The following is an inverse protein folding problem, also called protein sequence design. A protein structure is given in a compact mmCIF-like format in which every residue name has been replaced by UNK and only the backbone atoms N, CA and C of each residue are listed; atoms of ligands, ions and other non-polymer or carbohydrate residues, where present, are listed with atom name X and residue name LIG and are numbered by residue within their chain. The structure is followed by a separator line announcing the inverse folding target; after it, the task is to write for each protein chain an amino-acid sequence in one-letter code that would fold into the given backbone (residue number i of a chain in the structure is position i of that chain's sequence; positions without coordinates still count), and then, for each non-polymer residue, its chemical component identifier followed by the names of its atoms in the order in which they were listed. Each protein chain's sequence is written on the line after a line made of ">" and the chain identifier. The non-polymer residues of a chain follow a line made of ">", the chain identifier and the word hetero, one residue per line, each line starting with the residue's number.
data_IF_162027075096
#
_entry.id   IF_162027075096
#
_cell.length_a   1.000
_cell.length_b   1.000
_cell.length_c   1.000
_cell.angle_alpha   90.00
_cell.angle_beta   90.00
_cell.angle_gamma   90.00
#
_symmetry.space_group_name_H-M   'P 1'
#
loop_
_entity.id
_entity.type
_entity.pdbx_description
1 polymer ?
#
# COMPACT_ATOMS: atom_id res chain seq x y z
N UNK A 1 0.53 -5.49 -10.95
CA UNK A 1 1.20 -4.48 -10.31
C UNK A 1 0.91 -4.72 -9.12
N UNK A 2 2.22 -5.08 -8.37
CA UNK A 2 1.58 -5.50 -6.61
C UNK A 2 2.11 -4.20 -5.77
N UNK A 3 1.08 -3.77 -4.99
CA UNK A 3 0.70 -2.51 -4.16
C UNK A 3 0.58 -2.92 -2.68
N UNK A 4 0.61 -2.28 -1.89
CA UNK A 4 0.61 -1.99 -0.74
C UNK A 4 -0.25 -1.11 0.02
N UNK A 5 -1.40 -1.17 0.59
CA UNK A 5 -2.51 -0.48 0.80
C UNK A 5 -2.13 0.42 1.78
N UNK A 6 -2.30 1.89 1.88
CA UNK A 6 -1.88 2.94 2.67
C UNK A 6 -2.95 2.72 3.97
N UNK A 7 -4.35 2.67 4.02
CA UNK A 7 -6.08 3.01 3.82
C UNK A 7 -6.37 2.01 3.37
N UNK A 8 -7.99 1.93 4.32
CA UNK A 8 -8.62 0.78 4.19
C UNK A 8 -9.62 0.71 2.81
N UNK A 9 -9.55 0.47 1.37
CA UNK A 9 -10.26 0.71 0.46
C UNK A 9 -11.50 -0.37 -0.06
N UNK A 10 -12.63 0.31 0.08
CA UNK A 10 -13.88 -0.65 -0.06
C UNK A 10 -13.56 -1.43 -1.69
N UNK A 11 -13.56 -2.60 -1.18
CA UNK A 11 -13.23 -3.87 -2.83
C UNK A 11 -11.97 -3.91 -2.88
N UNK A 12 -11.19 -3.42 -2.50
CA UNK A 12 -9.56 -3.88 -2.58
C UNK A 12 -8.87 -4.48 -1.34
N UNK A 13 -9.12 -4.09 -0.11
CA UNK A 13 -8.56 -4.84 0.86
C UNK A 13 -8.69 -3.41 1.82
N UNK A 14 -7.81 -4.10 3.07
CA UNK A 14 -7.29 -3.13 4.38
C UNK A 14 -5.99 -2.75 4.23
N UNK A 15 -5.90 -1.70 4.63
CA UNK A 15 -4.43 -0.95 5.03
C UNK A 15 -3.70 -1.74 5.81
N UNK A 16 -2.39 -2.09 4.78
CA UNK A 16 -1.03 -2.91 4.76
C UNK A 16 -1.07 -4.24 4.26
N UNK A 17 -2.25 -4.23 3.37
CA UNK A 17 -2.72 -5.66 2.61
C UNK A 17 -1.67 -5.07 1.44
N UNK A 18 -1.44 -6.36 1.16
CA UNK A 18 -0.90 -6.31 -0.42
C UNK A 18 -1.37 -6.86 -1.58
N UNK A 19 -1.93 -5.98 -2.39
CA UNK A 19 -3.07 -6.77 -3.40
C UNK A 19 -2.56 -6.29 -4.98
N UNK A 20 -2.64 -7.38 -5.80
CA UNK A 20 -2.33 -7.31 -7.38
C UNK A 20 -3.45 -6.55 -8.09
N UNK A 21 -3.21 -5.33 -8.41
CA UNK A 21 -3.88 -4.66 -9.41
C UNK A 21 -3.47 -4.72 -10.63
N UNK A 22 -4.34 -3.81 -11.62
CA UNK A 22 -4.23 -3.49 -12.96
C UNK A 22 -3.27 -2.14 -12.83
N UNK A 23 -2.27 -2.56 -13.66
CA UNK A 23 -1.23 -1.38 -13.70
C UNK A 23 -1.77 -0.21 -14.41
N UNK A 24 -2.33 0.18 -14.96
CA UNK A 24 -3.53 1.47 -15.30
C UNK A 24 -4.09 1.70 -13.88
N UNK A 25 -4.80 1.35 -13.13
CA UNK A 25 -5.55 1.51 -12.10
C UNK A 25 -4.62 2.10 -11.21
N UNK A 26 -3.49 1.28 -11.06
CA UNK A 26 -2.41 1.57 -9.74
C UNK A 26 -1.54 3.18 -10.08
N UNK A 27 -1.51 3.32 -11.62
CA UNK A 27 -0.36 4.50 -11.85
C UNK A 27 -1.01 5.50 -12.12
N UNK A 28 -2.42 5.78 -12.62
CA UNK A 28 -3.05 6.65 -13.17
C UNK A 28 -4.41 7.05 -11.48
N UNK A 29 -4.89 6.24 -11.11
CA UNK A 29 -5.47 6.18 -9.55
C UNK A 29 -4.85 6.01 -8.59
N UNK A 30 -4.56 5.15 -7.83
CA UNK A 30 -4.12 4.84 -6.54
C UNK A 30 -2.92 5.42 -6.62
N UNK A 31 -1.79 5.58 -7.07
CA UNK A 31 -0.42 6.22 -7.05
C UNK A 31 -0.45 7.66 -6.67
N UNK A 32 -1.14 8.69 -7.39
CA UNK A 32 -0.91 9.73 -7.72
C UNK A 32 -2.08 10.37 -6.17
N UNK A 33 -3.02 9.66 -6.12
CA UNK A 33 -3.86 10.26 -4.89
C UNK A 33 -3.47 9.61 -3.57
N UNK A 34 -2.12 8.67 -3.30
CA UNK A 34 -1.37 8.55 -2.37
C UNK A 34 -1.66 7.02 -1.28
N UNK A 35 -3.04 6.66 -1.98
CA UNK A 35 -3.69 5.68 -1.59
C UNK A 35 -2.77 4.41 -1.69
N UNK A 36 -1.70 3.99 -2.06
CA UNK A 36 -0.99 2.97 -1.88
C UNK A 36 0.59 2.82 -2.77
N UNK A 37 1.27 2.43 -2.08
CA UNK A 37 2.63 1.97 -2.00
C UNK A 37 2.89 0.71 -3.23
N UNK A 38 4.13 1.00 -3.90
CA UNK A 38 4.50 0.15 -5.07
C UNK A 38 5.39 -1.13 -4.11
N UNK A 39 4.57 -2.45 -4.32
CA UNK A 39 5.17 -3.69 -2.98
C UNK A 39 6.83 -3.82 -3.91
N UNK A 40 7.83 -2.92 -3.51
CA UNK A 40 9.08 -3.15 -3.44
C UNK A 40 9.41 -3.86 -2.16
N UNK A 41 10.46 -4.31 -1.88
CA UNK A 41 11.38 -4.81 -0.89
C UNK A 41 11.90 -3.91 0.27
N UNK A 42 12.28 -2.49 -0.67
CA UNK A 42 12.11 -1.14 0.23
C UNK A 42 10.91 -0.75 0.80
N UNK A 43 10.02 -0.70 0.35
CA UNK A 43 8.63 -0.04 0.69
C UNK A 43 7.98 -0.99 1.88
N UNK A 44 8.05 -2.32 1.50
CA UNK A 44 7.84 -3.34 2.11
C UNK A 44 8.37 -2.76 3.66
N UNK A 45 9.56 -3.05 3.86
CA UNK A 45 10.84 -3.29 4.81
C UNK A 45 9.82 -1.78 5.69
N UNK A 46 10.20 -0.41 4.53
CA UNK A 46 9.85 0.78 5.27
C UNK A 46 8.43 0.49 5.93
N UNK A 47 7.39 0.43 5.51
CA UNK A 47 5.65 -0.46 6.08
C UNK A 47 5.40 -0.65 6.99
N UNK A 48 6.45 -2.02 7.06
CA UNK A 48 6.30 -2.76 8.45
C UNK A 48 7.27 -1.64 9.58
N UNK A 49 8.00 -0.47 9.14
CA UNK A 49 9.01 -0.08 10.60
C UNK A 49 7.76 1.06 10.94
N UNK A 50 6.93 1.76 10.09
CA UNK A 50 5.83 2.38 10.34
C UNK A 50 5.20 1.83 11.02
N UNK A 51 4.63 0.60 11.02
CA UNK A 51 3.72 -0.15 11.56
C UNK A 51 4.07 -0.52 13.16
N UNK A 52 5.30 -0.64 13.14
CA UNK A 52 5.85 -0.99 14.63
C UNK A 52 6.31 -0.10 15.36
N UNK A 53 6.92 1.33 14.78
CA UNK A 53 6.33 2.72 15.67
C UNK A 53 4.89 3.00 15.87
N UNK A 54 4.33 2.86 15.00
CA UNK A 54 3.04 3.00 15.64
C UNK A 54 2.13 2.11 16.59
N UNK A 55 2.37 0.88 16.32
CA UNK A 55 1.80 0.01 17.18
C UNK A 55 2.51 -0.19 18.60
N UNK A 56 4.29 0.23 18.85
CA UNK A 56 4.73 0.70 20.24
C UNK A 56 4.63 1.96 20.87
N UNK A 57 3.46 2.73 20.35
CA UNK A 57 3.09 3.77 20.73
C UNK A 57 1.97 3.71 21.37
#
# INVERSE_FOLDING_TARGET
>A
MEVILKEDIVNLGKMGEVVRVRDGYARNYLLPRGLVLVSNNKNQKGFEHQKRVIAAQ
#
